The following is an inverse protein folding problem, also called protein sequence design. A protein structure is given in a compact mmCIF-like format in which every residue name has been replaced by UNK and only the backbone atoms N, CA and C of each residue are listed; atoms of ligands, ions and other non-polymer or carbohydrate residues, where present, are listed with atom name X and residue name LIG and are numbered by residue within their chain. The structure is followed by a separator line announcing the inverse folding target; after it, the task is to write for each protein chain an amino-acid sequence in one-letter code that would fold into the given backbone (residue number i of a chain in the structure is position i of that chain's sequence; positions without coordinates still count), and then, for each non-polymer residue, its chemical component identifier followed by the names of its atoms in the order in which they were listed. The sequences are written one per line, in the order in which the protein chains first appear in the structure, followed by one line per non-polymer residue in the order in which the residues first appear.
data_IF_336301771726
#
_entry.id   IF_336301771726
#
_cell.length_a   1.000
_cell.length_b   1.000
_cell.length_c   1.000
_cell.angle_alpha   90.00
_cell.angle_beta   90.00
_cell.angle_gamma   90.00
#
_symmetry.space_group_name_H-M   'P 1'
#
loop_
_entity.id
_entity.type
_entity.pdbx_description
1 polymer ?
#
# COMPACT_ATOMS: atom_id res chain seq x y z
N UNK A 1 -7.44 53.09 -18.89
CA UNK A 1 -6.79 52.82 -17.98
C UNK A 1 -7.45 51.84 -16.60
N UNK A 2 -8.79 51.07 -16.91
CA UNK A 2 -8.86 50.08 -15.97
C UNK A 2 -9.60 48.88 -16.06
N UNK A 3 -9.39 48.60 -17.20
CA UNK A 3 -9.74 46.98 -17.44
C UNK A 3 -8.94 45.79 -17.73
N UNK A 4 -7.49 46.23 -18.27
CA UNK A 4 -6.07 45.96 -18.60
C UNK A 4 -5.32 45.19 -17.16
N UNK A 5 -5.81 46.72 -16.30
CA UNK A 5 -5.23 46.27 -15.10
C UNK A 5 -6.11 45.29 -14.73
N UNK A 6 -6.92 45.18 -14.60
CA UNK A 6 -7.77 43.92 -13.86
C UNK A 6 -8.14 42.82 -14.29
N UNK A 7 -7.75 43.15 -15.73
CA UNK A 7 -7.35 41.42 -16.24
C UNK A 7 -5.74 41.02 -16.17
N UNK A 8 -4.74 41.68 -15.69
CA UNK A 8 -3.35 41.63 -15.45
C UNK A 8 -3.47 40.69 -13.96
N UNK A 9 -4.32 41.63 -13.27
CA UNK A 9 -4.37 41.27 -11.56
C UNK A 9 -5.00 39.47 -11.60
N UNK A 10 -5.94 39.63 -12.39
CA UNK A 10 -7.05 38.53 -12.39
C UNK A 10 -5.72 37.10 -13.36
N UNK A 11 -4.79 37.42 -13.49
CA UNK A 11 -3.83 36.31 -14.39
C UNK A 11 -2.83 35.86 -13.69
N UNK A 12 -2.75 37.13 -13.00
CA UNK A 12 -1.36 37.10 -11.62
C UNK A 12 -1.63 36.09 -10.44
N UNK A 13 -2.71 36.47 -10.01
CA UNK A 13 -3.51 35.57 -8.98
C UNK A 13 -4.07 34.04 -9.43
N UNK A 14 -3.92 33.52 -10.59
CA UNK A 14 -4.47 32.30 -11.30
C UNK A 14 -3.26 31.71 -11.77
N UNK A 15 -2.01 32.23 -11.94
CA UNK A 15 -0.75 31.99 -12.22
C UNK A 15 -0.18 31.70 -10.77
N UNK A 16 -0.02 32.38 -10.02
CA UNK A 16 0.72 32.35 -8.72
C UNK A 16 -0.06 30.50 -7.84
N UNK A 17 -1.62 30.92 -8.44
CA UNK A 17 -2.28 29.67 -7.44
C UNK A 17 -2.36 28.66 -8.40
N UNK A 18 -1.72 28.27 -10.20
CA UNK A 18 -0.94 27.32 -10.04
C UNK A 18 0.18 27.05 -9.71
N UNK A 19 1.08 27.81 -9.67
CA UNK A 19 2.17 27.48 -9.07
C UNK A 19 2.29 26.93 -7.99
N UNK A 20 1.27 27.29 -6.83
CA UNK A 20 1.21 26.61 -5.51
C UNK A 20 0.57 25.45 -5.66
N UNK A 21 -0.55 25.22 -6.41
CA UNK A 21 -1.16 23.97 -6.48
C UNK A 21 0.11 23.00 -7.27
N UNK A 22 1.36 23.45 -8.18
CA UNK A 22 2.04 22.40 -8.30
C UNK A 22 3.30 22.16 -7.10
N UNK A 23 3.59 23.17 -6.56
CA UNK A 23 4.46 23.00 -5.15
C UNK A 23 3.61 21.99 -4.02
N UNK A 24 2.80 22.32 -3.54
CA UNK A 24 1.88 21.34 -2.92
C UNK A 24 1.76 19.45 -3.70
N UNK A 25 1.33 20.08 -4.65
CA UNK A 25 1.12 18.39 -5.47
C UNK A 25 3.46 17.64 -5.13
N UNK A 26 3.69 18.33 -5.70
CA UNK A 26 5.51 17.70 -5.45
C UNK A 26 5.65 17.71 -4.11
N UNK A 27 5.02 18.33 -3.10
CA UNK A 27 5.31 18.01 -1.26
C UNK A 27 4.34 16.82 -0.91
N UNK A 28 3.48 16.42 -1.64
CA UNK A 28 1.63 15.37 -1.20
C UNK A 28 3.05 14.34 -2.31
N UNK A 29 3.66 14.52 -2.93
CA UNK A 29 4.18 13.47 -3.62
C UNK A 29 5.41 12.75 -2.87
N UNK A 30 5.99 13.25 -1.66
CA UNK A 30 7.12 12.85 -0.91
C UNK A 30 6.14 11.44 -0.42
N UNK A 31 7.21 10.63 -0.56
CA UNK A 31 6.54 9.17 0.67
C UNK A 31 6.68 9.46 2.34
N UNK A 32 5.33 9.61 2.64
CA UNK A 32 4.99 9.42 3.54
C UNK A 32 4.80 7.98 4.66
N UNK A 33 5.61 7.93 5.84
CA UNK A 33 5.05 6.24 6.71
C UNK A 33 3.68 5.87 6.62
N UNK A 34 2.62 6.76 6.67
CA UNK A 34 1.14 6.23 6.44
C UNK A 34 1.35 5.81 4.55
N UNK A 35 1.31 6.77 3.65
CA UNK A 35 1.08 6.19 2.41
C UNK A 35 2.25 4.81 1.94
N UNK A 36 3.53 4.97 2.82
CA UNK A 36 3.85 3.85 2.05
C UNK A 36 3.32 2.61 2.88
N UNK A 37 3.41 2.58 4.03
CA UNK A 37 2.26 1.37 5.18
C UNK A 37 0.84 0.95 4.04
N UNK A 38 0.42 1.67 3.54
CA UNK A 38 -0.84 1.39 2.58
C UNK A 38 -0.53 0.95 1.33
N UNK A 39 0.76 1.43 0.99
CA UNK A 39 1.48 0.75 -0.69
C UNK A 39 1.73 -0.69 -0.54
N UNK A 40 2.34 -0.62 0.44
CA UNK A 40 2.94 -2.35 0.59
C UNK A 40 1.92 -3.06 0.73
N UNK A 41 1.08 -2.32 1.89
CA UNK A 41 -0.15 -3.42 2.33
C UNK A 41 -1.33 -3.87 1.53
N UNK A 42 -1.61 -2.74 0.40
CA UNK A 42 -2.28 -2.72 -1.10
C UNK A 42 -1.11 -4.64 -1.76
N UNK A 43 0.04 -4.08 -1.94
CA UNK A 43 0.83 -4.96 -2.84
C UNK A 43 1.06 -6.37 -2.39
N UNK A 44 1.08 -6.37 -1.00
CA UNK A 44 1.32 -7.61 -0.40
C UNK A 44 -0.25 -8.48 -0.38
N UNK A 45 -1.25 -7.71 -0.07
CA UNK A 45 -2.50 -8.64 -0.13
C UNK A 45 -2.63 -9.08 -1.85
N UNK A 46 -2.04 -8.47 -2.81
CA UNK A 46 -2.60 -8.90 -4.38
C UNK A 46 -1.60 -9.26 -4.65
N UNK A 47 -0.32 -9.80 -3.94
CA UNK A 47 0.52 -10.90 -4.31
C UNK A 47 1.21 -10.13 -5.55
N UNK A 48 1.64 -8.68 -5.21
CA UNK A 48 2.40 -7.82 -6.78
C UNK A 48 3.80 -8.00 -6.42
N UNK A 49 4.76 -8.47 -7.05
CA UNK A 49 6.19 -8.11 -6.80
C UNK A 49 6.69 -6.65 -6.62
N UNK A 50 6.01 -5.84 -6.70
CA UNK A 50 6.14 -4.52 -6.61
C UNK A 50 6.06 -3.72 -5.14
N UNK A 51 5.72 -4.97 -4.11
CA UNK A 51 5.99 -4.80 -2.84
C UNK A 51 7.56 -5.04 -2.25
N UNK A 52 8.08 -5.33 -2.73
CA UNK A 52 9.86 -5.26 -2.70
C UNK A 52 10.32 -3.99 -2.96
N UNK A 53 9.53 -2.74 -3.76
CA UNK A 53 10.10 -1.23 -3.70
C UNK A 53 10.10 -0.80 -2.27
N UNK A 54 8.88 -1.52 -1.65
CA UNK A 54 8.18 -0.76 -0.21
C UNK A 54 8.62 -1.38 0.93
N UNK A 55 10.09 -2.20 0.98
CA UNK A 55 10.69 -3.21 1.85
C UNK A 55 11.99 -2.52 2.00
N UNK A 56 12.58 -2.87 3.49
CA UNK A 56 14.00 -2.35 3.71
C UNK A 56 15.09 -3.30 2.24
N UNK A 57 15.71 -2.65 2.26
CA UNK A 57 17.06 -3.29 1.50
C UNK A 57 17.27 -5.00 1.88
N UNK A 58 17.53 -4.74 3.11
CA UNK A 58 17.87 -6.21 3.53
C UNK A 58 16.80 -7.04 3.30
N UNK A 59 15.74 -6.81 3.60
CA UNK A 59 14.64 -7.99 2.85
C UNK A 59 14.75 -8.01 1.20
N UNK A 60 15.29 -7.28 0.78
CA UNK A 60 15.24 -7.37 -0.88
C UNK A 60 16.26 -8.07 -1.56
N UNK A 61 17.82 -7.88 -0.58
CA UNK A 61 18.81 -8.68 -0.58
C UNK A 61 18.46 -10.08 -0.17
N UNK A 62 17.79 -10.66 0.57
CA UNK A 62 17.63 -12.14 1.19
C UNK A 62 16.21 -12.36 0.22
N UNK A 63 15.77 -11.59 -0.72
CA UNK A 63 14.84 -12.21 -1.42
C UNK A 63 13.85 -12.71 -1.67
N UNK A 64 12.95 -12.05 -0.13
CA UNK A 64 11.91 -12.66 0.92
C UNK A 64 10.87 -12.87 0.32
N UNK A 65 10.18 -11.30 -0.74
CA UNK A 65 9.23 -11.03 -1.41
C UNK A 65 8.98 -12.26 -2.48
N UNK A 66 10.22 -12.92 -3.05
CA UNK A 66 9.98 -13.65 -4.14
C UNK A 66 10.08 -15.17 -3.73
N UNK A 67 10.60 -15.20 -2.45
CA UNK A 67 10.35 -16.81 -1.61
C UNK A 67 9.05 -16.75 -1.36
N UNK A 68 8.40 -15.25 -0.34
CA UNK A 68 7.19 -15.59 -0.37
C UNK A 68 6.10 -15.61 -1.56
N UNK A 69 6.11 -15.05 -2.71
CA UNK A 69 4.73 -15.22 -3.60
C UNK A 69 5.40 -16.57 -4.19
N UNK A 70 6.40 -16.84 -4.37
CA UNK A 70 6.54 -18.59 -4.68
C UNK A 70 5.57 -19.53 -3.84
N UNK A 71 6.26 -19.31 -2.70
CA UNK A 71 5.64 -20.23 -1.08
C UNK A 71 3.90 -19.99 -1.78
N UNK A 72 3.09 -18.95 -1.53
CA UNK A 72 1.88 -18.93 -1.90
C UNK A 72 1.39 -19.20 -3.05
N UNK A 73 2.39 -19.82 -4.26
CA UNK A 73 1.87 -19.89 -5.46
C UNK A 73 1.79 -21.36 -5.15
N UNK A 74 3.04 -22.23 -4.52
CA UNK A 74 2.58 -23.22 -4.10
C UNK A 74 1.74 -23.56 -2.98
N UNK A 75 1.36 -22.79 -2.01
CA UNK A 75 0.34 -23.74 -1.36
C UNK A 75 -1.24 -23.29 -1.92
N UNK A 76 -1.37 -22.80 -3.30
CA UNK A 76 -2.06 -22.16 -4.19
C UNK A 76 -2.24 -23.31 -5.23
N UNK A 77 -1.42 -24.26 -5.42
CA UNK A 77 -0.88 -25.18 -6.51
C UNK A 77 -2.03 -26.50 -5.46
N UNK A 78 -0.90 -27.03 -4.35
CA UNK A 78 -1.80 -27.74 -3.61
C UNK A 78 -3.01 -28.00 -3.42
N UNK A 79 -3.65 -26.67 -3.43
CA UNK A 79 -5.30 -26.57 -3.33
C UNK A 79 -5.93 -26.85 -4.05
N UNK A 80 -4.74 -26.68 -5.78
CA UNK A 80 -5.67 -26.90 -6.85
C UNK A 80 -6.21 -26.02 -7.62
N UNK A 81 -5.43 -25.00 -7.39
CA UNK A 81 -5.63 -23.33 -7.73
C UNK A 81 -4.41 -22.72 -8.19
N UNK A 82 -4.49 -21.64 -8.86
CA UNK A 82 -3.85 -20.96 -9.45
C UNK A 82 -3.40 -19.65 -8.74
N UNK A 83 -1.84 -19.25 -8.52
CA UNK A 83 -1.29 -18.34 -7.57
C UNK A 83 -2.35 -16.98 -7.23
N UNK A 84 -3.22 -16.81 -8.41
CA UNK A 84 -4.45 -15.49 -8.71
C UNK A 84 -6.05 -15.69 -7.50
N UNK A 85 -5.68 -17.09 -7.36
CA UNK A 85 -6.99 -17.41 -6.12
C UNK A 85 -6.51 -17.13 -4.80
N UNK A 86 -4.99 -16.78 -4.71
CA UNK A 86 -4.68 -16.09 -3.27
C UNK A 86 -4.57 -14.90 -3.00
N UNK A 87 -5.07 -13.98 -4.20
CA UNK A 87 -5.09 -12.12 -4.05
C UNK A 87 -6.08 -12.56 -3.04
N UNK A 88 -6.40 -11.34 -2.28
CA UNK A 88 -7.17 -10.71 -1.33
C UNK A 88 -7.31 -8.58 -1.87
N UNK A 89 -8.88 -8.77 -2.12
CA UNK A 89 -9.22 -7.09 -1.93
C UNK A 89 -9.26 -6.90 -0.28
N UNK A 90 -8.73 -5.16 -0.39
CA UNK A 90 -9.07 -4.77 0.93
C UNK A 90 -10.12 -4.11 1.25
N UNK A 91 -10.60 -3.65 2.01
CA UNK A 91 -11.89 -2.45 2.54
C UNK A 91 -11.24 -2.10 3.68
N UNK A 92 -12.01 -0.95 3.94
CA UNK A 92 -11.86 0.46 5.30
C UNK A 92 -10.47 0.13 5.54
N UNK A 93 -9.46 0.07 4.87
CA UNK A 93 -8.07 0.12 5.17
C UNK A 93 -7.89 2.06 6.05
N UNK A 94 -7.36 1.42 6.77
CA UNK A 94 -6.87 2.31 7.93
C UNK A 94 -5.42 1.99 8.42
N UNK A 95 -4.47 3.30 8.69
CA UNK A 95 -3.49 3.43 8.71
C UNK A 95 -3.69 4.44 10.93
N UNK A 96 -3.00 3.89 11.94
CA UNK A 96 -2.95 4.93 13.03
C UNK A 96 -1.41 4.61 13.30
N UNK A 97 -0.88 6.04 13.35
CA UNK A 97 0.65 5.90 14.25
C UNK A 97 0.81 5.87 15.97
N UNK A 98 1.06 4.30 15.53
CA UNK A 98 1.42 3.81 17.26
C UNK A 98 2.07 4.41 18.07
N UNK A 99 3.77 4.40 17.24
CA UNK A 99 4.64 5.31 17.87
C UNK A 99 5.72 6.26 16.76
N UNK A 100 6.23 6.94 16.75
CA UNK A 100 7.14 7.69 16.03
C UNK A 100 7.91 8.31 16.75
N UNK A 101 9.77 8.21 16.17
CA UNK A 101 10.81 8.63 16.09
C UNK A 101 11.41 9.37 15.11
N UNK A 102 12.43 9.72 15.06
CA UNK A 102 13.34 10.53 13.96
C UNK A 102 13.51 10.05 13.22
N UNK A 103 13.73 8.27 13.16
CA UNK A 103 14.36 7.34 11.82
C UNK A 103 13.11 6.75 11.81
N UNK A 104 12.35 6.33 12.54
CA UNK A 104 11.20 4.98 12.67
C UNK A 104 9.79 5.35 13.11
N UNK A 105 8.82 4.76 12.41
CA UNK A 105 7.31 5.00 12.74
C UNK A 105 6.89 3.62 12.69
N UNK A 106 6.05 3.41 13.77
CA UNK A 106 5.47 2.06 13.95
C UNK A 106 3.79 2.45 13.46
N UNK A 107 3.41 1.78 12.57
CA UNK A 107 1.76 2.11 12.02
C UNK A 107 1.09 0.84 11.90
N UNK A 108 0.48 0.87 13.17
CA UNK A 108 -1.01 0.03 13.02
C UNK A 108 -1.97 0.35 11.58
N UNK A 109 -2.16 -1.32 11.00
CA UNK A 109 -2.94 -1.25 10.18
C UNK A 109 -4.20 -1.97 10.63
N UNK A 110 -5.37 -1.82 9.94
CA UNK A 110 -6.92 -2.31 10.35
C UNK A 110 -7.50 -1.94 9.15
N UNK A 111 -8.34 -3.30 8.48
CA UNK A 111 -8.68 -3.43 7.45
C UNK A 111 -9.49 -5.24 7.70
N UNK A 112 -10.47 -5.10 6.70
CA UNK A 112 -10.98 -5.89 5.96
C UNK A 112 -10.80 -6.46 4.75
N UNK A 113 -10.26 -7.69 4.78
CA UNK A 113 -9.59 -8.98 3.81
C UNK A 113 -10.80 -9.13 2.95
N UNK A 114 -10.54 -9.84 1.45
CA UNK A 114 -11.98 -10.93 1.15
C UNK A 114 -10.89 -11.34 -0.05
N UNK A 115 -10.80 -12.86 -0.63
CA UNK A 115 -10.23 -13.16 -1.51
C UNK A 115 -10.84 -12.65 -2.99
N UNK A 116 -9.98 -12.49 -3.77
CA UNK A 116 -10.86 -12.04 -5.54
C UNK A 116 -11.16 -13.55 -5.83
N UNK A 117 -12.04 -13.74 -5.37
CA UNK A 117 -12.75 -14.57 -6.80
C UNK A 117 -13.65 -14.20 -8.07
N UNK A 118 -13.45 -15.01 -8.87
CA UNK A 118 -14.33 -14.19 -10.33
C UNK A 118 -15.37 -13.95 -9.64
N UNK A 119 -16.48 -12.87 -10.16
CA UNK A 119 -17.94 -12.44 -9.64
C UNK A 119 -19.13 -13.82 -9.67
N UNK A 120 -18.65 -14.60 -11.29
CA UNK A 120 -19.32 -15.81 -11.90
C UNK A 120 -19.59 -16.66 -10.50
N UNK A 121 -18.63 -16.93 -9.92
CA UNK A 121 -18.43 -17.98 -9.05
C UNK A 121 -18.74 -17.47 -7.01
N UNK A 122 -19.35 -16.47 -6.94
CA UNK A 122 -19.80 -16.07 -5.53
C UNK A 122 -21.17 -16.85 -5.23
N UNK A 123 -21.62 -17.36 -5.70
CA UNK A 123 -22.45 -18.50 -5.78
C UNK A 123 -21.92 -19.82 -5.22
N UNK A 124 -21.23 -20.07 -5.39
CA UNK A 124 -20.36 -21.49 -5.10
C UNK A 124 -19.88 -20.96 -3.93
N UNK A 125 -18.61 -19.90 -4.37
CA UNK A 125 -18.38 -19.54 -3.13
C UNK A 125 -19.06 -18.95 -1.61
N UNK A 126 -20.15 -18.82 -1.60
CA UNK A 126 -20.76 -18.92 -0.23
C UNK A 126 -20.84 -20.11 0.26
N UNK A 127 -21.06 -21.23 -0.65
CA UNK A 127 -21.31 -23.18 -0.06
C UNK A 127 -20.23 -23.20 0.32
N UNK A 128 -18.57 -22.92 0.22
CA UNK A 128 -17.43 -23.60 0.37
C UNK A 128 -16.67 -22.14 1.15
N UNK A 129 -16.99 -21.16 2.04
CA UNK A 129 -16.54 -20.49 2.61
C UNK A 129 -15.79 -19.32 1.88
N UNK A 130 -15.38 -19.77 0.54
CA UNK A 130 -14.77 -18.62 -0.69
C UNK A 130 -15.26 -17.13 -0.45
N UNK A 131 -15.80 -16.42 0.27
CA UNK A 131 -16.78 -15.34 0.00
C UNK A 131 -16.29 -14.40 1.26
N UNK A 132 -15.83 -15.25 2.39
CA UNK A 132 -15.78 -14.48 3.72
C UNK A 132 -14.92 -13.51 3.55
N UNK A 133 -15.10 -12.71 4.95
CA UNK A 133 -14.07 -11.49 5.28
C UNK A 133 -13.42 -11.73 6.31
N UNK A 134 -12.16 -11.30 6.39
CA UNK A 134 -11.32 -11.47 6.86
C UNK A 134 -11.00 -10.23 7.77
N UNK A 135 -10.35 -10.22 9.13
CA UNK A 135 -10.12 -8.72 9.49
C UNK A 135 -8.27 -8.92 9.22
N UNK A 136 -7.73 -7.81 9.52
CA UNK A 136 -6.40 -7.57 9.68
C UNK A 136 -6.06 -6.40 10.65
N UNK A 137 -5.23 -7.12 11.52
CA UNK A 137 -5.12 -5.55 12.95
C UNK A 137 -3.48 -6.24 12.96
N UNK A 138 -2.58 -4.98 12.34
CA UNK A 138 -1.11 -5.45 12.39
C UNK A 138 -0.42 -4.31 12.57
N UNK A 139 0.71 -4.72 13.11
CA UNK A 139 1.58 -3.46 12.54
C UNK A 139 2.96 -3.15 12.38
N UNK A 140 3.04 -2.38 11.28
CA UNK A 140 4.51 -2.10 10.21
C UNK A 140 4.94 -1.25 11.45
N UNK A 141 6.36 -1.44 11.01
CA UNK A 141 7.86 -1.09 11.32
C UNK A 141 8.29 -0.47 10.51
N UNK A 142 8.07 0.52 10.19
CA UNK A 142 8.90 1.67 9.37
C UNK A 142 10.06 2.75 9.17
N UNK A 143 11.14 2.22 8.63
CA UNK A 143 12.37 2.94 8.50
C UNK A 143 12.69 3.74 7.57
N UNK A 144 13.17 5.18 7.59
CA UNK A 144 13.35 5.65 6.47
C UNK A 144 14.96 5.65 5.75
N UNK A 145 14.76 5.17 5.01
CA UNK A 145 16.28 5.05 4.17
C UNK A 145 16.24 5.41 2.77
N UNK A 146 18.05 5.67 2.85
CA UNK A 146 17.88 7.02 1.39
C UNK A 146 16.83 8.10 1.16
N UNK A 147 16.43 8.08 2.11
CA UNK A 147 15.24 9.63 2.19
C UNK A 147 14.04 9.00 1.42
N UNK A 148 14.17 7.20 1.64
CA UNK A 148 12.66 6.63 1.46
C UNK A 148 11.78 5.95 2.41
N UNK A 149 10.71 6.40 2.96
CA UNK A 149 10.66 5.09 3.79
C UNK A 149 9.91 3.87 3.40
N UNK A 150 10.33 2.98 4.45
CA UNK A 150 10.42 1.11 4.04
C UNK A 150 10.09 0.61 4.83
N UNK A 151 9.26 -0.34 4.95
CA UNK A 151 8.65 -1.52 5.72
C UNK A 151 9.93 -2.30 6.04
N UNK A 152 10.61 -2.46 7.46
CA UNK A 152 11.76 -3.00 7.94
C UNK A 152 11.44 -4.15 9.00
N UNK A 153 10.30 -4.27 9.65
CA UNK A 153 9.51 -5.61 10.42
C UNK A 153 8.40 -5.34 10.37
N UNK A 154 7.41 -6.41 10.63
CA UNK A 154 6.23 -6.64 11.14
C UNK A 154 5.05 -6.84 9.76
N UNK A 155 5.91 -6.72 8.94
CA UNK A 155 5.49 -7.25 7.75
C UNK A 155 4.61 -8.47 7.06
N UNK A 156 3.69 -8.57 8.09
CA UNK A 156 2.80 -9.87 8.03
C UNK A 156 3.29 -11.29 7.95
N UNK A 157 3.18 -11.85 7.41
CA UNK A 157 4.07 -13.62 6.65
C UNK A 157 5.02 -12.96 6.01
N UNK A 158 5.57 -12.05 5.86
CA UNK A 158 6.88 -12.07 5.35
C UNK A 158 7.92 -12.45 6.24
N UNK A 159 8.31 -13.25 6.44
CA UNK A 159 9.51 -13.96 7.31
C UNK A 159 10.51 -12.93 7.56
N UNK A 160 10.75 -12.45 8.96
CA UNK A 160 12.28 -11.45 8.96
C UNK A 160 12.97 -12.31 9.95
#
# INVERSE_FOLDING_TARGET
MGRDSRIIGVVLVVFLGALLQILLVMADQRSTPGRTAVQFTKAYFSLDPSMSEYVCQELVEEDVVNQYIKQVAQDARDLGFKANYMRSMLYHLKTDIVSQDESEVKIRITCVRKRMINPVFTVVGKLFFIGETYKVDETLSIVKEDDKWKVCSGAFSLSV
#
